data_IF_454695473920
#
_entry.id   IF_454695473920
#
_cell.length_a   1.000
_cell.length_b   1.000
_cell.length_c   1.000
_cell.angle_alpha   90.00
_cell.angle_beta   90.00
_cell.angle_gamma   90.00
#
_symmetry.space_group_name_H-M   'P 1'
#
loop_
_entity.id
_entity.type
_entity.pdbx_description
1 polymer ?
#
# COMPACT_ATOMS: atom_id res chain seq x y z
N UNK A 1 16.60 -5.26 -16.84
CA UNK A 1 15.54 -5.69 -17.53
C UNK A 1 14.44 -4.80 -17.51
N UNK A 2 14.47 -3.85 -18.48
CA UNK A 2 13.68 -2.98 -18.43
C UNK A 2 11.85 -3.36 -19.14
N UNK A 3 10.85 -2.65 -17.92
CA UNK A 3 9.80 -3.28 -18.42
C UNK A 3 9.11 -2.44 -19.70
N UNK A 4 8.52 -3.18 -20.89
CA UNK A 4 8.41 -1.70 -21.93
C UNK A 4 7.09 -0.98 -21.42
N UNK A 5 6.79 -0.42 -21.28
CA UNK A 5 5.44 0.71 -21.16
C UNK A 5 5.25 1.23 -22.04
N UNK A 6 4.82 1.63 -23.07
CA UNK A 6 5.29 2.44 -24.22
C UNK A 6 3.73 2.12 -24.46
N UNK A 7 2.62 0.95 -24.19
CA UNK A 7 1.33 0.73 -24.15
C UNK A 7 1.13 1.23 -22.87
N UNK A 8 1.32 1.29 -21.80
CA UNK A 8 0.80 1.67 -20.33
C UNK A 8 -0.47 3.76 -20.77
N UNK A 9 -1.05 3.29 -19.77
CA UNK A 9 -2.03 3.94 -19.39
C UNK A 9 -1.38 5.50 -18.97
N UNK A 10 -2.07 6.85 -18.17
CA UNK A 10 -1.61 7.46 -17.82
C UNK A 10 -3.20 7.76 -16.64
N UNK A 11 -2.82 7.74 -15.55
CA UNK A 11 -4.17 7.88 -14.33
C UNK A 11 -4.09 8.46 -13.35
N UNK A 12 -4.59 9.13 -12.90
CA UNK A 12 -4.41 9.94 -11.60
C UNK A 12 -4.74 9.55 -10.63
N UNK A 13 -3.61 9.70 -9.78
CA UNK A 13 -3.42 8.42 -8.17
C UNK A 13 -5.02 9.26 -7.49
N UNK A 14 -5.66 10.02 -7.26
CA UNK A 14 -6.83 10.72 -6.40
C UNK A 14 -8.09 10.45 -7.02
N UNK A 15 -7.82 9.46 -8.79
CA UNK A 15 -9.15 9.03 -9.57
C UNK A 15 -9.32 7.94 -9.18
N UNK A 16 -7.64 7.03 -8.60
CA UNK A 16 -7.77 5.46 -8.34
C UNK A 16 -7.74 5.48 -7.10
N UNK A 17 -7.67 5.75 -6.04
CA UNK A 17 -7.61 5.79 -4.82
C UNK A 17 -8.52 6.90 -3.63
N UNK A 18 -8.86 6.37 -2.97
CA UNK A 18 -9.27 7.18 -1.38
C UNK A 18 -7.83 7.46 -0.09
N UNK A 19 -8.48 7.68 0.24
CA UNK A 19 -7.41 8.38 1.76
C UNK A 19 -8.10 7.91 2.57
N UNK A 20 -8.27 6.89 3.17
CA UNK A 20 -9.65 6.45 4.60
C UNK A 20 -8.98 7.35 5.90
N UNK A 21 -9.94 7.57 6.71
CA UNK A 21 -10.18 7.97 8.00
C UNK A 21 -9.68 7.20 8.93
N UNK A 22 -8.29 7.08 9.18
CA UNK A 22 -7.44 5.64 10.33
C UNK A 22 -6.97 6.50 11.27
N UNK A 23 -6.71 6.34 12.21
CA UNK A 23 -6.53 6.19 13.38
C UNK A 23 -6.94 5.59 14.92
N UNK A 24 -6.18 6.34 16.11
CA UNK A 24 -6.73 6.40 17.38
C UNK A 24 -8.05 7.00 17.79
N UNK A 25 -9.15 5.80 17.86
CA UNK A 25 -10.40 5.61 17.95
C UNK A 25 -10.97 5.18 19.69
N UNK A 26 -10.37 5.13 20.33
CA UNK A 26 -10.99 4.28 21.95
C UNK A 26 -12.49 4.90 22.05
N UNK A 27 -13.26 3.74 22.75
CA UNK A 27 -14.33 3.69 23.34
C UNK A 27 -14.25 3.33 24.75
N UNK A 28 -14.21 4.28 25.80
CA UNK A 28 -14.95 5.76 25.53
C UNK A 28 -13.87 6.77 25.53
N UNK A 29 -13.84 7.50 24.41
CA UNK A 29 -13.23 8.83 23.73
C UNK A 29 -11.80 8.90 24.55
N UNK A 30 -10.63 9.48 24.47
CA UNK A 30 -9.74 10.14 25.64
C UNK A 30 -8.75 10.15 24.62
N UNK A 31 -7.69 11.17 25.24
CA UNK A 31 -6.43 11.60 24.17
C UNK A 31 -5.10 10.46 24.26
N UNK A 32 -4.82 10.43 22.79
CA UNK A 32 -3.69 9.75 22.69
C UNK A 32 -2.70 9.62 23.00
N UNK A 33 -1.64 8.98 24.20
CA UNK A 33 -0.47 9.21 24.55
C UNK A 33 0.75 8.03 23.65
N UNK A 34 1.11 8.22 22.56
CA UNK A 34 2.07 7.26 22.21
C UNK A 34 2.98 6.29 23.09
N UNK A 35 3.14 6.99 24.26
CA UNK A 35 4.66 6.43 24.81
C UNK A 35 3.27 5.05 25.82
N UNK A 36 1.90 5.03 25.79
CA UNK A 36 1.02 4.03 26.89
C UNK A 36 0.15 3.70 25.74
N UNK A 37 0.14 4.10 24.75
CA UNK A 37 -1.17 3.59 23.51
C UNK A 37 -0.37 2.63 22.37
N UNK A 38 0.89 2.63 22.31
CA UNK A 38 1.59 2.21 21.45
C UNK A 38 3.14 1.09 22.34
N UNK A 39 3.41 0.21 21.55
CA UNK A 39 4.70 -0.57 21.13
C UNK A 39 5.54 -0.37 20.30
N UNK A 40 6.73 -0.83 20.43
CA UNK A 40 7.58 -0.66 19.24
C UNK A 40 7.61 -2.46 18.99
N UNK A 41 7.34 -2.98 19.89
CA UNK A 41 7.23 -4.75 19.30
C UNK A 41 6.10 -4.91 19.50
N UNK A 42 5.45 -6.01 18.89
CA UNK A 42 4.35 -6.49 18.89
C UNK A 42 4.56 -7.74 19.71
N UNK A 43 3.06 -8.16 20.79
CA UNK A 43 2.68 -8.65 21.29
C UNK A 43 1.36 -9.01 21.82
N UNK A 44 1.36 -9.41 22.82
CA UNK A 44 -0.45 -10.36 23.40
C UNK A 44 -0.93 -9.03 23.46
N UNK A 45 -0.60 -7.94 23.91
CA UNK A 45 -1.34 -6.70 23.89
C UNK A 45 -1.50 -5.47 22.93
N UNK A 46 -0.25 -5.95 21.93
CA UNK A 46 -0.40 -4.39 21.14
C UNK A 46 0.16 -5.53 19.90
N UNK A 47 -1.28 -5.77 18.92
CA UNK A 47 -1.31 -7.09 18.07
C UNK A 47 -1.61 -5.53 16.60
N UNK A 48 -2.36 -4.42 16.98
CA UNK A 48 -2.57 -4.14 15.08
C UNK A 48 -1.25 -3.15 14.89
N UNK A 49 -0.96 -3.57 13.70
CA UNK A 49 0.22 -2.83 13.17
C UNK A 49 -0.14 -1.27 12.72
N UNK A 50 0.86 -0.26 13.09
CA UNK A 50 0.79 0.88 12.73
C UNK A 50 1.76 1.33 12.09
N UNK A 51 1.48 2.09 11.12
CA UNK A 51 2.77 2.66 9.96
C UNK A 51 2.94 4.23 10.87
N UNK A 52 3.98 4.62 10.10
CA UNK A 52 5.14 5.84 10.81
C UNK A 52 5.89 6.34 9.93
N UNK A 53 6.46 6.96 10.30
CA UNK A 53 7.72 7.74 9.20
C UNK A 53 8.68 6.39 9.48
N UNK A 54 8.50 5.19 8.74
CA UNK A 54 9.92 4.23 8.96
C UNK A 54 10.07 3.66 7.11
N UNK A 55 11.80 3.67 7.35
CA UNK A 55 12.08 2.59 6.30
C UNK A 55 12.10 1.48 6.65
N UNK A 56 11.73 0.64 5.67
CA UNK A 56 11.61 -0.72 5.66
C UNK A 56 10.79 -1.36 6.94
N UNK A 57 10.62 -2.83 7.24
CA UNK A 57 9.50 -3.04 8.02
C UNK A 57 7.89 -2.39 7.72
N UNK A 58 7.70 -2.75 5.78
CA UNK A 58 6.52 -2.55 5.77
C UNK A 58 5.87 -0.61 5.94
N UNK A 59 6.84 0.04 6.49
CA UNK A 59 6.52 1.43 7.40
C UNK A 59 5.64 0.87 8.52
N UNK A 60 6.10 -0.43 8.82
CA UNK A 60 5.38 -0.33 10.51
C UNK A 60 6.29 -0.19 11.73
N UNK A 61 6.01 1.33 12.25
CA UNK A 61 6.85 1.31 13.36
C UNK A 61 5.87 1.15 14.92
N UNK A 62 4.98 0.98 14.50
CA UNK A 62 4.49 0.76 16.45
C UNK A 62 3.59 -0.41 16.32
N UNK A 63 2.60 -0.91 17.27
CA UNK A 63 1.79 -1.23 17.27
C UNK A 63 0.79 -0.95 18.46
N UNK A 64 -0.83 -0.81 18.27
CA UNK A 64 -1.42 -0.34 18.67
C UNK A 64 -2.50 -1.67 19.66
N UNK A 65 -3.53 -1.26 20.57
CA UNK A 65 -4.51 -2.49 21.23
C UNK A 65 -5.81 -2.44 19.78
N UNK A 66 -6.21 -4.10 19.93
CA UNK A 66 -7.48 -4.13 19.00
C UNK A 66 -8.69 -2.97 19.54
N UNK A 67 -9.00 -2.79 19.09
CA UNK A 67 -10.63 -1.84 19.02
C UNK A 67 -10.84 -0.27 20.02
N UNK A 68 -8.94 0.00 19.69
CA UNK A 68 -8.61 1.57 20.08
C UNK A 68 -8.16 1.88 18.87
N UNK A 69 -8.54 1.50 17.63
CA UNK A 69 -7.72 1.63 16.20
C UNK A 69 -8.68 1.43 15.10
N UNK A 70 -8.96 2.73 14.34
CA UNK A 70 -9.63 2.18 13.13
C UNK A 70 -8.67 1.35 12.00
N UNK A 71 -9.09 0.61 11.36
CA UNK A 71 -8.25 0.20 10.51
C UNK A 71 -8.63 0.09 9.01
N UNK A 72 -7.89 -0.69 8.15
CA UNK A 72 -7.89 -0.88 6.51
C UNK A 72 -7.39 -1.97 6.31
N UNK A 73 -7.79 -3.12 5.36
CA UNK A 73 -7.22 -4.28 4.66
C UNK A 73 -6.88 -3.98 3.53
N UNK A 74 -6.01 -4.70 3.15
CA UNK A 74 -5.83 -4.00 1.46
C UNK A 74 -5.18 -3.17 0.83
N UNK A 75 -4.57 -2.27 2.00
CA UNK A 75 -4.30 -1.06 1.49
C UNK A 75 -2.56 -0.80 1.12
N UNK A 76 -2.04 0.54 0.20
CA UNK A 76 -0.80 0.74 0.22
C UNK A 76 -1.03 2.18 1.44
N UNK A 77 0.28 1.64 2.07
CA UNK A 77 0.94 3.02 2.84
C UNK A 77 1.96 3.79 2.15
N UNK A 78 1.70 4.92 2.46
CA UNK A 78 2.54 5.77 1.69
C UNK A 78 3.43 6.25 3.33
N UNK A 79 4.61 6.35 3.33
CA UNK A 79 5.22 7.20 4.15
C UNK A 79 5.29 8.80 3.38
N UNK A 80 4.32 9.62 4.74
CA UNK A 80 4.16 11.02 4.20
C UNK A 80 5.37 11.90 4.66
N UNK A 81 5.99 11.45 5.29
CA UNK A 81 7.38 12.85 5.99
C UNK A 81 8.17 11.72 7.16
N UNK A 82 9.70 11.96 7.07
CA UNK A 82 10.80 11.07 7.54
C UNK A 82 11.84 11.36 6.88
N UNK A 83 13.06 11.65 7.81
CA UNK A 83 14.30 11.90 7.22
C UNK A 83 15.16 11.09 5.76
N UNK A 84 14.86 9.86 6.00
CA UNK A 84 15.09 8.62 4.93
C UNK A 84 14.07 7.81 4.48
N UNK A 85 12.59 8.06 5.07
CA UNK A 85 12.00 6.98 4.77
C UNK A 85 10.71 7.43 3.72
N UNK A 86 10.78 9.49 3.45
CA UNK A 86 9.78 9.82 3.04
C UNK A 86 9.53 9.75 1.62
N UNK A 87 8.50 9.66 0.95
CA UNK A 87 8.08 9.24 0.31
C UNK A 87 8.04 7.39 -0.36
N UNK A 88 8.27 6.41 0.40
CA UNK A 88 8.71 4.86 0.35
C UNK A 88 7.12 4.55 0.60
N UNK A 89 6.87 3.30 -0.21
CA UNK A 89 5.14 3.18 -0.41
C UNK A 89 5.39 1.37 -0.09
N UNK A 90 3.95 0.63 0.61
CA UNK A 90 4.25 -0.41 1.26
C UNK A 90 2.95 -1.37 0.91
N UNK A 91 2.73 -2.39 1.03
CA UNK A 91 1.43 -3.17 0.96
C UNK A 91 1.65 -3.37 2.32
N UNK A 92 -0.34 -3.82 3.01
CA UNK A 92 -0.68 -3.90 3.39
C UNK A 92 -2.03 -5.14 3.48
N UNK A 93 -1.51 -6.28 3.67
CA UNK A 93 -3.17 -7.07 3.29
C UNK A 93 -3.48 -7.30 4.34
N UNK A 94 -3.01 -7.58 5.68
CA UNK A 94 -4.19 -7.55 6.73
C UNK A 94 -4.38 -6.28 7.41
N UNK A 95 -5.54 -6.32 8.36
CA UNK A 95 -5.83 -4.77 9.19
C UNK A 95 -4.51 -4.61 9.45
N UNK A 96 -4.87 -2.85 9.36
CA UNK A 96 -3.66 -1.76 9.77
C UNK A 96 -4.19 -0.46 9.51
N UNK A 97 -3.22 0.04 10.57
CA UNK A 97 -4.03 1.72 10.56
C UNK A 97 -2.56 2.12 10.82
N UNK A 98 -2.90 3.97 11.21
CA UNK A 98 -1.32 5.07 10.97
C UNK A 98 -1.13 5.69 12.01
N UNK A 99 -0.25 6.24 12.31
CA UNK A 99 0.65 7.34 13.18
C UNK A 99 1.42 8.32 11.96
N UNK A 100 0.42 9.61 12.43
CA UNK A 100 0.96 11.12 12.27
C UNK A 100 1.94 11.48 10.51
N UNK A 101 3.13 10.54 10.56
CA UNK A 101 4.29 11.12 9.57
C UNK A 101 3.63 9.51 7.91
N UNK A 102 2.46 8.99 8.03
CA UNK A 102 2.10 8.26 7.14
C UNK A 102 0.60 7.89 6.75
N UNK A 103 0.30 7.59 5.87
CA UNK A 103 -1.27 7.55 5.07
C UNK A 103 -1.69 6.34 4.52
N UNK A 104 -2.83 5.67 4.48
CA UNK A 104 -2.98 4.26 3.90
C UNK A 104 -3.75 5.03 2.88
N UNK A 105 -3.72 3.96 1.65
CA UNK A 105 -4.79 4.59 0.71
C UNK A 105 -5.55 3.03 0.49
N UNK A 106 -6.50 3.40 0.12
CA UNK A 106 -7.69 2.43 -0.83
C UNK A 106 -8.07 2.23 -2.11
N UNK A 107 -8.67 1.40 -2.61
CA UNK A 107 -9.42 1.72 -3.93
C UNK A 107 -10.90 2.40 -2.92
N UNK A 108 -11.38 3.18 -3.97
CA UNK A 108 -12.85 3.29 -4.14
C UNK A 108 -13.88 2.31 -4.41
N UNK A 109 -14.64 2.26 -2.83
CA UNK A 109 -16.07 0.74 -3.60
C UNK A 109 -16.90 0.70 -4.66
N UNK A 110 -17.02 1.73 -5.61
CA UNK A 110 -16.74 2.28 -6.78
C UNK A 110 -15.86 1.70 -8.03
N UNK A 111 -15.12 2.05 -8.10
CA UNK A 111 -14.04 1.71 -8.75
C UNK A 111 -13.44 -0.25 -8.67
N UNK A 112 -14.06 -0.76 -7.62
CA UNK A 112 -13.97 -2.17 -7.50
C UNK A 112 -15.13 -2.91 -8.31
N UNK A 113 -16.22 -1.92 -8.79
CA UNK A 113 -17.56 -2.67 -9.29
C UNK A 113 -17.87 -2.15 -10.54
N UNK A 114 -17.47 -2.68 -11.48
CA UNK A 114 -17.73 -2.34 -12.92
C UNK A 114 -18.66 -3.76 -13.32
N UNK A 115 -18.51 -5.10 -12.84
CA UNK A 115 -18.89 -6.27 -13.25
C UNK A 115 -18.98 -7.62 -11.63
N UNK A 116 -19.91 -7.55 -10.94
CA UNK A 116 -20.34 -7.93 -10.30
C UNK A 116 -20.98 -9.66 -10.46
N UNK A 117 -21.30 -9.93 -11.86
CA UNK A 117 -22.06 -10.77 -11.96
C UNK A 117 -20.59 -12.12 -12.45
N UNK A 118 -19.28 -11.79 -11.83
CA UNK A 118 -17.83 -12.45 -12.22
C UNK A 118 -17.26 -12.98 -11.15
N UNK A 119 -17.85 -13.04 -9.92
CA UNK A 119 -17.17 -12.66 -8.44
C UNK A 119 -16.55 -13.54 -7.90
N UNK A 120 -16.50 -15.08 -8.80
CA UNK A 120 -15.72 -16.00 -7.65
C UNK A 120 -14.36 -16.17 -7.92
N UNK A 121 -13.56 -15.06 -8.46
CA UNK A 121 -12.05 -15.07 -8.82
C UNK A 121 -11.34 -13.79 -9.07
N UNK A 122 -11.72 -12.83 -8.65
CA UNK A 122 -11.46 -11.65 -9.89
C UNK A 122 -9.91 -10.49 -8.96
N UNK A 123 -9.00 -10.30 -9.70
CA UNK A 123 -7.83 -9.61 -9.01
C UNK A 123 -8.08 -8.23 -8.51
N UNK A 124 -8.48 -7.76 -8.47
CA UNK A 124 -8.63 -5.90 -8.60
C UNK A 124 -8.11 -5.12 -7.25
N UNK A 125 -8.48 -6.53 -6.08
CA UNK A 125 -7.82 -6.38 -4.75
C UNK A 125 -6.87 -7.71 -4.43
N UNK A 126 -6.07 -8.09 -5.25
CA UNK A 126 -4.98 -9.18 -4.83
C UNK A 126 -3.59 -8.80 -4.13
N UNK A 127 -3.06 -9.04 -3.49
CA UNK A 127 -1.66 -8.62 -2.70
C UNK A 127 -0.60 -8.21 -4.40
N UNK A 128 -0.49 -9.25 -4.82
CA UNK A 128 -0.25 -9.11 -6.61
C UNK A 128 -0.48 -7.77 -7.11
N UNK A 129 -1.92 -7.35 -7.40
CA UNK A 129 -2.35 -6.20 -7.87
C UNK A 129 -1.66 -4.99 -6.97
N UNK A 130 -1.52 -4.91 -5.69
CA UNK A 130 -1.01 -3.72 -4.50
C UNK A 130 0.16 -3.77 -4.86
N UNK A 131 0.85 -5.08 -4.96
CA UNK A 131 2.28 -4.87 -5.02
C UNK A 131 3.03 -4.28 -6.14
N UNK A 132 1.83 -4.42 -7.58
CA UNK A 132 3.03 -3.71 -8.73
C UNK A 132 2.42 -2.34 -8.31
N UNK A 133 1.01 -1.77 -7.96
CA UNK A 133 0.99 -0.48 -7.80
C UNK A 133 2.02 0.04 -7.12
N UNK A 134 1.97 -0.13 -5.99
CA UNK A 134 2.97 0.13 -5.45
C UNK A 134 4.15 0.19 -5.70
N UNK A 135 4.52 -0.47 -6.20
CA UNK A 135 5.96 -0.22 -7.02
C UNK A 135 6.06 1.29 -7.96
N UNK A 136 4.92 1.07 -8.65
CA UNK A 136 4.69 2.07 -10.00
C UNK A 136 4.53 3.52 -8.92
N UNK A 137 3.49 3.77 -7.78
CA UNK A 137 3.71 4.77 -6.71
C UNK A 137 4.64 4.97 -6.05
N UNK A 138 5.97 3.94 -5.69
CA UNK A 138 6.99 4.48 -5.27
C UNK A 138 8.48 4.84 -6.53
N UNK A 139 8.03 4.71 -7.76
CA UNK A 139 8.90 5.40 -8.65
C UNK A 139 8.80 6.38 -8.74
N UNK A 140 7.04 6.74 -8.81
CA UNK A 140 6.77 8.43 -9.01
C UNK A 140 6.95 9.19 -7.68
N UNK A 141 6.97 8.77 -6.75
CA UNK A 141 6.52 9.43 -5.56
C UNK A 141 7.95 9.63 -4.39
N UNK A 142 8.83 8.78 -4.92
CA UNK A 142 10.30 8.86 -4.31
C UNK A 142 11.00 9.58 -4.55
N UNK A 143 11.08 9.77 -6.04
CA UNK A 143 12.23 11.18 -6.20
C UNK A 143 11.68 12.86 -6.44
N UNK A 144 10.13 12.62 -6.33
CA UNK A 144 9.66 14.49 -6.40
C UNK A 144 9.40 14.65 -4.57
N UNK A 145 9.61 13.97 -3.51
CA UNK A 145 9.22 14.48 -2.55
C UNK A 145 10.23 14.20 -1.72
N UNK A 146 10.46 15.05 -0.31
CA UNK A 146 11.59 15.08 0.88
C UNK A 146 11.15 15.32 1.44
N UNK A 147 12.28 15.37 3.05
CA UNK A 147 12.04 15.80 4.15
C UNK A 147 11.07 17.05 4.38
N UNK A 148 11.87 18.04 3.86
CA UNK A 148 11.22 19.33 3.50
C UNK A 148 9.93 19.40 2.75
N UNK A 149 9.98 18.71 1.86
CA UNK A 149 8.84 18.74 0.60
C UNK A 149 8.09 17.34 1.01
N UNK A 150 7.28 17.22 2.29
CA UNK A 150 6.74 15.80 2.42
C UNK A 150 5.97 15.26 1.22
N UNK A 151 5.14 14.06 0.94
CA UNK A 151 4.51 13.60 0.11
C UNK A 151 3.25 13.37 0.91
N UNK A 152 2.67 14.17 0.73
CA UNK A 152 1.12 14.50 1.67
C UNK A 152 0.19 13.98 0.40
N UNK A 153 -1.36 13.72 1.15
CA UNK A 153 -1.80 12.99 0.36
C UNK A 153 -2.85 14.27 -0.82
N UNK A 154 -2.91 15.38 -0.88
CA UNK A 154 -3.05 16.77 -1.29
C UNK A 154 -2.51 17.05 -2.29
N UNK A 155 -0.81 16.54 -2.34
CA UNK A 155 -0.44 16.25 -3.37
C UNK A 155 0.14 15.22 -4.21
N UNK A 156 0.16 13.90 -3.67
CA UNK A 156 0.35 12.82 -3.79
C UNK A 156 -1.04 12.33 -4.90
N UNK A 157 -2.15 12.81 -4.64
CA UNK A 157 -3.64 12.51 -4.94
C UNK A 157 -3.65 13.17 -6.36
N UNK A 158 -2.50 14.24 -7.19
CA UNK A 158 -2.50 14.89 -8.00
C UNK A 158 -1.27 14.69 -8.89
N UNK A 159 -0.41 13.63 -8.94
CA UNK A 159 0.40 12.62 -9.56
C UNK A 159 -0.04 11.60 -10.06
N UNK A 160 0.55 11.92 -11.00
CA UNK A 160 -0.40 10.59 -12.73
C UNK A 160 1.35 9.80 -12.74
N UNK A 161 0.32 8.52 -12.50
CA UNK A 161 1.33 7.25 -12.66
C UNK A 161 0.78 6.56 -13.99
N UNK A 162 1.41 5.56 -14.37
CA UNK A 162 1.63 4.57 -15.51
C UNK A 162 1.42 3.24 -14.90
N UNK A 163 -0.08 2.78 -15.97
CA UNK A 163 -0.67 1.50 -15.24
C UNK A 163 -0.58 0.79 -16.80
N UNK A 164 -0.48 -0.95 -17.33
CA UNK A 164 -0.88 -1.24 -17.83
C UNK A 164 -2.69 -1.14 -17.90
N UNK A 165 -3.10 -0.57 -19.97
CA UNK A 165 -4.68 -0.42 -19.91
C UNK A 165 -5.13 -1.22 -20.81
N UNK A 166 -6.80 -1.59 -20.21
CA UNK A 166 -7.15 -2.30 -21.39
C UNK A 166 -7.48 -1.47 -22.84
N UNK A 167 -7.91 -1.94 -23.55
CA UNK A 167 -8.43 -1.64 -24.63
C UNK A 167 -9.54 -0.23 -24.69
N UNK A 168 -10.49 -0.69 -23.79
CA UNK A 168 -11.90 0.67 -23.03
C UNK A 168 -10.82 1.91 -22.59
N UNK A 169 -9.48 1.70 -22.07
CA UNK A 169 -8.81 3.17 -21.55
C UNK A 169 -8.81 2.71 -19.94
N UNK A 170 -9.22 1.54 -19.16
CA UNK A 170 -9.51 1.44 -18.02
C UNK A 170 -7.75 0.54 -17.72
N UNK A 171 -7.64 0.83 -16.26
CA UNK A 171 -6.25 0.03 -15.82
C UNK A 171 -6.41 -1.28 -15.42
N UNK A 172 -5.62 -2.02 -16.44
CA UNK A 172 -5.97 -3.65 -16.96
C UNK A 172 -4.93 -4.48 -15.40
N UNK A 173 -5.91 -4.60 -14.42
CA UNK A 173 -5.79 -5.23 -12.82
C UNK A 173 -5.17 -6.45 -13.27
N UNK A 174 -5.75 -7.54 -14.23
CA UNK A 174 -5.40 -8.92 -14.52
C UNK A 174 -4.32 -8.72 -15.08
N UNK A 175 -3.81 -8.24 -16.12
CA UNK A 175 -2.19 -8.25 -16.57
C UNK A 175 -1.84 -7.69 -15.75
N UNK A 176 -2.02 -6.72 -14.45
CA UNK A 176 -0.86 -6.59 -13.52
C UNK A 176 -0.68 -8.00 -12.80
N UNK A 177 -1.70 -8.45 -12.10
CA UNK A 177 -1.61 -9.48 -11.41
C UNK A 177 -0.71 -10.41 -12.18
N UNK A 178 -1.18 -10.80 -13.25
CA UNK A 178 -0.24 -12.02 -13.93
C UNK A 178 0.81 -11.54 -13.91
N UNK A 179 1.89 -10.62 -13.85
CA UNK A 179 2.83 -10.31 -14.23
C UNK A 179 3.23 -10.45 -13.04
N UNK A 180 2.98 -10.43 -11.85
CA UNK A 180 3.56 -10.35 -10.62
C UNK A 180 3.52 -11.75 -9.97
N UNK A 181 2.33 -12.39 -10.43
CA UNK A 181 2.10 -14.60 -10.18
C UNK A 181 3.32 -14.56 -10.99
N UNK A 182 3.82 -14.45 -12.58
CA UNK A 182 4.78 -14.96 -13.17
C UNK A 182 6.08 -14.59 -12.50
N UNK A 183 6.41 -13.47 -11.73
CA UNK A 183 7.46 -13.10 -11.40
C UNK A 183 7.77 -13.93 -9.70
N UNK A 184 6.84 -14.20 -9.15
CA UNK A 184 6.61 -14.55 -8.13
C UNK A 184 7.03 -16.55 -8.37
N UNK A 185 5.98 -16.97 -9.17
CA UNK A 185 6.68 -17.95 -9.32
C UNK A 185 8.05 -18.86 -10.09
N UNK A 186 8.73 -18.40 -11.32
CA UNK A 186 9.73 -17.65 -11.25
C UNK A 186 10.95 -18.20 -10.38
N UNK A 187 10.77 -16.83 -9.20
CA UNK A 187 11.34 -16.79 -7.82
C UNK A 187 11.61 -17.78 -7.28
N UNK A 188 10.24 -18.66 -6.81
CA UNK A 188 10.18 -19.82 -6.47
C UNK A 188 10.86 -20.57 -7.08
N UNK A 189 10.77 -21.19 -7.88
CA UNK A 189 11.56 -22.05 -9.14
C UNK A 189 13.38 -21.70 -8.92
N UNK A 190 13.80 -20.46 -8.88
CA UNK A 190 15.06 -20.75 -8.85
C UNK A 190 15.67 -20.61 -7.56
N UNK A 191 14.63 -20.17 -6.33
CA UNK A 191 14.71 -20.87 -5.19
C UNK A 191 15.22 -22.20 -4.55
N UNK A 192 13.99 -22.72 -5.24
CA UNK A 192 14.18 -24.92 -5.44
C UNK A 192 15.53 -25.14 -5.71
N UNK A 193 15.68 -24.18 -7.33
CA UNK A 193 17.09 -24.99 -7.89
C UNK A 193 18.54 -24.65 -7.04
N UNK A 194 18.41 -23.68 -6.47
CA UNK A 194 19.40 -23.17 -5.42
C UNK A 194 19.31 -24.00 -4.11
N UNK A 195 18.53 -24.81 -3.56
CA UNK A 195 18.43 -25.51 -2.57
C UNK A 195 18.78 -27.47 -2.76
N UNK A 196 18.48 -27.93 -4.10
CA UNK A 196 19.01 -28.68 -4.53
C UNK A 196 20.46 -28.70 -5.08
N UNK A 197 21.31 -27.74 -4.89
CA UNK A 197 22.54 -27.79 -5.18
C UNK A 197 23.51 -27.72 -3.94
N UNK A 198 23.05 -27.56 -2.68
CA UNK A 198 23.25 -27.60 -1.27
C UNK A 198 23.03 -28.54 -0.52
#
# INVERSE_FOLDING_TARGET
MIVDSSAWGEFKVGELFEKPKLGFMPDPPRKFIKAADTSTEQNEVFTVPLTNAKYGNNGIMYYGRPGEWTTAEKTIGVVSNGAVAVGSVYVHTPATSVIDDSYLLTFPDDAAVQDRSKIDEEPGLTEEVLLFVATVLEAVIRPRYSYDNKAVWSKVSQETIKLPQTPEGTPDWQAMHDFVCKRRKRAGENVEALLRLV
#
